data_IF_481542998182
#
_entry.id   IF_481542998182
#
_cell.length_a   1.000
_cell.length_b   1.000
_cell.length_c   1.000
_cell.angle_alpha   90.00
_cell.angle_beta   90.00
_cell.angle_gamma   90.00
#
_symmetry.space_group_name_H-M   'P 1'
#
loop_
_entity.id
_entity.type
_entity.pdbx_description
1 polymer ?
#
# COMPACT_ATOMS: atom_id res chain seq x y z
N UNK A 1 16.92 32.81 -14.38
CA UNK A 1 16.51 33.60 -13.47
C UNK A 1 16.17 35.15 -14.32
N UNK A 2 17.00 35.95 -15.05
CA UNK A 2 16.17 37.32 -14.97
C UNK A 2 15.59 37.15 -15.99
N UNK A 3 15.09 36.00 -16.97
CA UNK A 3 14.08 35.66 -17.93
C UNK A 3 12.49 35.65 -17.22
N UNK A 4 12.80 34.63 -15.94
CA UNK A 4 11.63 34.34 -15.10
C UNK A 4 10.94 35.44 -14.19
N UNK A 5 11.50 36.45 -13.87
CA UNK A 5 10.76 37.68 -12.68
C UNK A 5 11.27 37.04 -11.42
N UNK A 6 11.49 36.00 -11.27
CA UNK A 6 11.74 35.26 -9.96
C UNK A 6 13.47 35.49 -9.57
N UNK A 7 13.05 36.39 -8.01
CA UNK A 7 14.68 35.99 -7.20
C UNK A 7 15.11 34.62 -6.84
N UNK A 8 16.79 34.78 -6.54
CA UNK A 8 17.31 33.42 -5.77
C UNK A 8 16.48 33.02 -4.57
N UNK A 9 16.11 34.17 -3.63
CA UNK A 9 15.39 33.82 -2.43
C UNK A 9 13.81 33.93 -2.29
N UNK A 10 13.31 34.09 -3.42
CA UNK A 10 12.02 33.62 -3.49
C UNK A 10 11.88 32.28 -4.07
N UNK A 11 12.59 31.93 -4.95
CA UNK A 11 12.77 30.37 -5.69
C UNK A 11 13.12 29.45 -4.50
N UNK A 12 13.74 29.86 -3.44
CA UNK A 12 14.27 28.91 -2.24
C UNK A 12 13.31 29.00 -1.06
N UNK A 13 12.19 29.99 -0.97
CA UNK A 13 11.19 30.04 -0.15
C UNK A 13 9.97 29.18 -0.77
N UNK A 14 10.04 28.96 -2.61
CA UNK A 14 8.86 28.73 -3.24
C UNK A 14 8.95 26.52 -3.01
N UNK A 15 10.63 26.65 -3.16
CA UNK A 15 11.29 25.04 -2.92
C UNK A 15 10.90 24.73 -1.40
N UNK A 16 11.21 25.10 -0.29
CA UNK A 16 10.91 25.19 1.25
C UNK A 16 9.92 24.87 0.97
N UNK A 17 8.94 25.53 0.42
CA UNK A 17 7.35 25.35 0.41
C UNK A 17 6.54 24.17 -0.08
N UNK A 18 7.12 23.71 -1.48
CA UNK A 18 6.84 22.60 -1.56
C UNK A 18 7.28 21.17 -0.80
N UNK A 19 8.91 21.47 -0.54
CA UNK A 19 9.30 20.38 0.39
C UNK A 19 8.29 20.06 2.16
N UNK A 20 7.46 21.93 2.39
CA UNK A 20 7.43 21.58 4.05
C UNK A 20 5.78 21.31 3.25
N UNK A 21 5.01 21.85 2.23
CA UNK A 21 3.61 21.72 1.84
C UNK A 21 3.32 20.13 1.95
N UNK A 22 1.73 20.07 2.01
CA UNK A 22 0.81 19.19 2.03
C UNK A 22 1.39 18.33 0.71
N UNK A 23 1.31 18.98 -0.46
CA UNK A 23 1.76 17.85 -2.13
C UNK A 23 2.99 17.22 -2.13
N UNK A 24 3.41 16.76 -0.50
CA UNK A 24 4.32 15.23 -0.59
C UNK A 24 3.76 14.41 -1.14
N UNK A 25 4.45 14.12 -2.20
CA UNK A 25 4.20 12.70 -3.11
C UNK A 25 3.84 11.54 -2.02
N UNK A 26 3.24 10.42 -2.15
CA UNK A 26 2.97 9.34 -1.17
C UNK A 26 4.10 8.65 -1.11
N UNK A 27 5.28 8.75 -1.60
CA UNK A 27 6.50 8.05 -1.42
C UNK A 27 7.31 9.30 -0.70
N UNK A 28 6.74 10.27 -0.40
CA UNK A 28 7.94 11.40 0.33
C UNK A 28 8.52 11.26 1.87
N UNK A 29 7.85 9.63 2.36
CA UNK A 29 7.94 9.60 3.89
C UNK A 29 9.10 8.11 3.70
N UNK A 30 9.06 7.45 2.58
CA UNK A 30 9.89 5.51 2.47
C UNK A 30 11.36 6.32 2.03
N UNK A 31 12.13 5.94 3.03
CA UNK A 31 13.20 5.81 3.20
C UNK A 31 13.88 4.61 2.00
N UNK A 32 15.19 4.35 1.39
CA UNK A 32 15.28 3.68 0.49
C UNK A 32 15.77 2.16 1.58
N UNK A 33 16.48 2.70 2.39
CA UNK A 33 16.30 1.74 4.14
C UNK A 33 15.16 0.82 4.21
N UNK A 34 13.98 1.64 4.19
CA UNK A 34 12.34 1.49 4.51
C UNK A 34 11.83 0.69 3.47
N UNK A 35 12.03 1.03 2.48
CA UNK A 35 11.48 0.22 1.09
C UNK A 35 12.08 -1.08 1.00
N UNK A 36 13.68 -0.81 1.29
CA UNK A 36 14.05 -2.35 1.23
C UNK A 36 13.90 -3.49 2.01
N UNK A 37 13.21 -2.99 3.43
CA UNK A 37 12.71 -3.68 4.61
C UNK A 37 11.63 -4.34 4.32
N UNK A 38 10.64 -3.46 3.46
CA UNK A 38 9.00 -3.51 3.15
C UNK A 38 8.91 -4.76 2.02
N UNK A 39 10.15 -4.36 0.83
CA UNK A 39 10.35 -5.73 0.11
C UNK A 39 10.39 -6.88 0.44
N UNK A 40 11.46 -6.89 1.60
CA UNK A 40 11.96 -8.33 2.00
C UNK A 40 11.06 -9.15 2.66
N UNK A 41 9.82 -8.07 3.55
CA UNK A 41 9.12 -8.95 4.42
C UNK A 41 7.84 -9.30 3.27
N UNK A 42 7.38 -8.62 2.64
CA UNK A 42 6.44 -8.97 1.11
C UNK A 42 7.08 -10.14 0.21
N UNK A 43 8.73 -10.16 0.10
CA UNK A 43 9.03 -11.58 -0.73
C UNK A 43 8.86 -12.62 0.35
N UNK A 44 9.00 -12.53 1.63
CA UNK A 44 8.74 -13.75 2.59
C UNK A 44 7.75 -14.02 2.50
N UNK A 45 6.83 -13.14 3.04
CA UNK A 45 5.38 -13.81 3.20
C UNK A 45 4.61 -14.15 1.97
N UNK A 46 4.43 -13.25 0.87
CA UNK A 46 3.40 -13.76 -0.29
C UNK A 46 4.35 -13.94 -1.19
N UNK A 47 6.07 -14.37 -1.79
CA UNK A 47 6.43 -14.60 -2.73
C UNK A 47 6.86 -16.03 -2.22
N UNK A 48 7.78 -16.00 -1.48
CA UNK A 48 8.23 -17.26 -0.73
C UNK A 48 7.41 -18.48 -0.60
N UNK A 49 6.10 -18.02 0.08
CA UNK A 49 4.99 -18.98 0.79
C UNK A 49 4.18 -19.18 -0.53
N UNK A 50 4.85 -18.81 -1.87
CA UNK A 50 3.93 -19.26 -2.84
C UNK A 50 2.24 -18.53 -3.42
N UNK A 51 2.11 -17.31 -2.52
CA UNK A 51 1.24 -16.26 -2.59
C UNK A 51 1.54 -15.22 -3.54
N UNK A 52 1.81 -15.68 -4.73
CA UNK A 52 2.09 -14.72 -5.98
C UNK A 52 0.94 -14.22 -6.51
N UNK A 53 0.07 -14.65 -6.37
CA UNK A 53 -1.57 -13.75 -6.78
C UNK A 53 -1.41 -12.40 -6.23
N UNK A 54 -1.75 -12.97 -4.81
CA UNK A 54 -2.01 -11.89 -3.69
C UNK A 54 -0.37 -10.45 -3.38
N UNK A 55 0.36 -11.34 -3.89
CA UNK A 55 1.34 -9.99 -3.91
C UNK A 55 0.91 -9.38 -5.41
N UNK A 56 0.82 -9.96 -6.04
CA UNK A 56 0.02 -8.94 -7.61
C UNK A 56 -0.95 -7.65 -7.44
N UNK A 57 -1.93 -8.55 -6.12
CA UNK A 57 -3.07 -8.00 -5.74
C UNK A 57 -2.25 -6.34 -5.35
N UNK A 58 -1.56 -6.81 -4.32
CA UNK A 58 -0.90 -5.87 -3.45
C UNK A 58 -0.16 -4.61 -4.23
N UNK A 59 0.34 -4.94 -5.29
CA UNK A 59 1.16 -4.37 -6.44
C UNK A 59 0.44 -3.36 -7.05
N UNK A 60 -0.94 -3.70 -7.58
CA UNK A 60 -2.28 -3.60 -8.27
C UNK A 60 -2.47 -1.99 -7.59
N UNK A 61 -2.87 -2.39 -6.41
CA UNK A 61 -3.33 -1.28 -5.15
C UNK A 61 -2.70 -0.34 -4.67
N UNK A 62 -1.14 -0.64 -4.24
CA UNK A 62 -0.43 0.59 -3.79
C UNK A 62 0.67 1.17 -4.57
N UNK A 63 1.29 0.22 -5.84
CA UNK A 63 2.34 0.52 -6.61
C UNK A 63 1.91 1.31 -7.64
N UNK A 64 0.62 0.31 -8.25
CA UNK A 64 0.14 1.09 -9.98
C UNK A 64 -1.18 2.14 -9.27
N UNK A 65 -1.97 2.03 -8.36
CA UNK A 65 -2.73 3.02 -7.25
C UNK A 65 -4.02 2.49 -8.32
N UNK A 66 -4.50 1.70 -8.33
CA UNK A 66 -5.77 1.03 -8.90
C UNK A 66 -6.48 1.15 -7.41
N UNK A 67 -8.11 1.51 -8.00
CA UNK A 67 -9.36 1.47 -7.27
C UNK A 67 -9.35 -0.01 -6.93
N UNK A 68 -10.48 0.17 -5.74
CA UNK A 68 -10.73 -1.51 -5.89
C UNK A 68 -11.60 -1.70 -6.69
N UNK A 69 -12.78 -0.71 -7.44
CA UNK A 69 -13.55 -0.85 -8.48
C UNK A 69 -12.85 -1.22 -9.87
N UNK A 70 -11.60 -0.36 -10.17
CA UNK A 70 -11.22 -0.26 -11.71
C UNK A 70 -10.51 -2.02 -11.31
N UNK A 71 -9.95 -2.86 -10.01
CA UNK A 71 -9.29 -3.91 -10.28
C UNK A 71 -10.52 -5.18 -9.92
N UNK A 72 -11.92 -4.87 -9.61
CA UNK A 72 -12.74 -5.56 -9.63
C UNK A 72 -13.63 -5.23 -11.10
N UNK A 73 -13.71 -4.51 -11.74
CA UNK A 73 -13.42 -4.25 -13.17
C UNK A 73 -12.47 -5.34 -14.01
N UNK A 74 -11.84 -4.99 -13.91
CA UNK A 74 -10.68 -5.28 -14.60
C UNK A 74 -10.61 -6.90 -14.37
N UNK A 75 -11.38 -7.47 -13.38
CA UNK A 75 -11.20 -9.14 -12.90
C UNK A 75 -12.78 -9.71 -13.70
N UNK A 76 -13.17 -8.48 -13.88
CA UNK A 76 -14.73 -9.11 -13.96
C UNK A 76 -14.63 -9.19 -15.89
N UNK A 77 -13.66 -8.66 -16.52
CA UNK A 77 -13.61 -8.49 -17.76
C UNK A 77 -12.31 -9.95 -18.47
N UNK A 78 -12.00 -10.44 -16.91
CA UNK A 78 -11.40 -12.03 -17.38
C UNK A 78 -12.73 -13.08 -17.13
N UNK A 79 -13.57 -12.93 -15.89
CA UNK A 79 -14.61 -13.26 -15.34
C UNK A 79 -15.72 -13.28 -15.83
N UNK A 80 -16.08 -12.39 -17.38
CA UNK A 80 -17.77 -12.45 -17.58
C UNK A 80 -18.86 -13.01 -16.91
N UNK A 81 -19.06 -14.26 -16.60
CA UNK A 81 -19.75 -15.37 -15.40
C UNK A 81 -20.20 -14.75 -14.81
N UNK A 82 -19.46 -13.94 -13.64
CA UNK A 82 -19.33 -13.28 -11.89
C UNK A 82 -20.17 -12.28 -12.57
N UNK A 83 -21.04 -11.55 -11.68
CA UNK A 83 -21.60 -9.78 -11.58
C UNK A 83 -20.50 -9.21 -10.80
N UNK A 84 -20.81 -7.79 -11.32
CA UNK A 84 -19.39 -6.59 -10.63
C UNK A 84 -19.33 -6.95 -9.03
N UNK A 85 -20.58 -6.97 -8.79
CA UNK A 85 -20.37 -7.01 -6.38
C UNK A 85 -19.62 -8.14 -6.46
N UNK A 86 -20.06 -9.37 -7.18
CA UNK A 86 -18.89 -10.42 -6.92
C UNK A 86 -17.62 -10.00 -6.76
N UNK A 87 -17.65 -10.06 -8.03
CA UNK A 87 -15.97 -9.24 -8.37
C UNK A 87 -15.17 -8.36 -7.43
N UNK A 88 -16.61 -7.23 -6.88
CA UNK A 88 -15.45 -6.43 -6.02
C UNK A 88 -15.57 -6.88 -4.50
N UNK A 89 -16.15 -8.04 -4.24
CA UNK A 89 -16.38 -8.38 -2.59
C UNK A 89 -15.15 -9.44 -2.68
N UNK A 90 -14.91 -10.33 -3.57
CA UNK A 90 -13.20 -10.50 -3.99
C UNK A 90 -11.98 -10.34 -3.91
N UNK A 91 -12.35 -9.43 -4.51
CA UNK A 91 -11.20 -7.91 -4.55
C UNK A 91 -10.86 -7.70 -2.90
N UNK A 92 -12.04 -7.08 -2.20
CA UNK A 92 -12.10 -6.36 -0.69
C UNK A 92 -11.49 -7.66 0.31
N UNK A 93 -12.03 -9.00 0.20
CA UNK A 93 -11.69 -10.37 0.40
C UNK A 93 -10.10 -10.37 0.58
N UNK A 94 -9.58 -10.63 -0.52
CA UNK A 94 -8.27 -11.08 -1.05
C UNK A 94 -7.33 -9.79 -0.33
N UNK A 95 -7.73 -8.56 -0.79
CA UNK A 95 -6.64 -7.56 -0.34
C UNK A 95 -6.64 -7.14 1.40
N UNK A 96 -7.77 -7.90 1.82
CA UNK A 96 -7.74 -7.80 2.92
C UNK A 96 -7.19 -9.15 4.23
N UNK A 97 -7.37 -10.25 3.32
CA UNK A 97 -6.62 -11.27 3.38
C UNK A 97 -4.99 -10.88 3.15
N UNK A 98 -4.41 -10.34 2.27
CA UNK A 98 -3.28 -10.21 2.05
C UNK A 98 -2.40 -9.34 3.31
N UNK A 99 -3.22 -8.16 2.90
CA UNK A 99 -2.82 -6.86 4.49
C UNK A 99 -2.73 -8.11 5.58
N UNK A 100 -3.76 -8.45 6.09
CA UNK A 100 -3.65 -9.35 7.71
C UNK A 100 -2.24 -10.35 7.81
N UNK A 101 -1.76 -10.73 6.36
CA UNK A 101 -0.70 -11.72 6.33
C UNK A 101 0.18 -10.91 6.55
N UNK A 102 0.20 -10.18 6.38
CA UNK A 102 1.61 -8.68 6.21
C UNK A 102 1.64 -8.17 7.24
N UNK A 103 0.85 -7.58 8.35
CA UNK A 103 0.60 -6.99 9.24
C UNK A 103 1.71 -6.93 10.26
N UNK A 104 1.77 -8.55 10.92
CA UNK A 104 2.30 -9.21 12.00
C UNK A 104 3.79 -8.74 11.47
N UNK A 105 4.63 -9.47 10.21
CA UNK A 105 5.63 -9.34 9.85
C UNK A 105 6.10 -7.97 9.75
N UNK A 106 5.51 -6.86 9.31
CA UNK A 106 5.69 -6.15 9.02
C UNK A 106 5.80 -4.92 9.99
N UNK A 107 4.88 -4.95 11.09
CA UNK A 107 4.90 -4.62 12.69
C UNK A 107 6.48 -4.90 13.16
N UNK A 108 6.59 -6.60 13.07
CA UNK A 108 7.82 -6.80 13.65
C UNK A 108 8.96 -6.68 12.56
N UNK A 109 9.34 -6.10 11.97
CA UNK A 109 10.40 -5.71 10.75
C UNK A 109 10.73 -4.67 11.37
N UNK A 110 9.68 -3.08 11.41
CA UNK A 110 9.75 -2.50 11.98
C UNK A 110 9.83 -1.65 13.70
N UNK A 111 9.64 -2.84 14.17
CA UNK A 111 10.11 -3.14 15.91
C UNK A 111 8.55 -2.16 16.20
N UNK A 112 7.44 -2.45 16.18
CA UNK A 112 5.98 -1.79 16.29
C UNK A 112 5.78 -2.81 17.04
N UNK A 113 4.87 -2.55 17.95
CA UNK A 113 4.00 -3.84 18.82
C UNK A 113 3.48 -4.29 17.35
N UNK A 114 3.13 -5.42 17.37
CA UNK A 114 2.19 -6.18 16.81
C UNK A 114 0.76 -6.40 17.51
N UNK A 115 1.45 -7.01 19.23
CA UNK A 115 -0.01 -7.32 19.86
C UNK A 115 -0.50 -5.97 20.53
N UNK A 116 -0.42 -4.68 19.56
CA UNK A 116 -1.22 -3.77 19.80
C UNK A 116 -2.96 -3.36 19.53
N UNK A 117 -2.90 -4.92 18.54
CA UNK A 117 -3.78 -4.73 17.04
C UNK A 117 -4.44 -6.02 17.21
N UNK A 118 -3.76 -7.26 17.95
CA UNK A 118 -4.41 -8.48 17.91
C UNK A 118 -5.35 -8.49 18.65
N UNK A 119 -6.68 -9.70 18.14
CA UNK A 119 -7.74 -9.93 19.03
C UNK A 119 -7.20 -10.66 20.22
N UNK A 120 -6.52 -10.05 21.22
CA UNK A 120 -5.88 -11.38 22.34
C UNK A 120 -7.45 -12.01 22.42
N UNK A 121 -8.93 -12.05 22.37
CA UNK A 121 -9.95 -13.15 22.28
C UNK A 121 -10.57 -12.81 21.23
N UNK A 122 -10.99 -13.45 20.53
CA UNK A 122 -12.01 -14.22 20.04
C UNK A 122 -12.61 -14.97 20.38
N UNK A 123 -14.04 -14.48 21.25
CA UNK A 123 -15.23 -15.51 21.70
C UNK A 123 -14.36 -16.49 22.82
N UNK A 124 -14.26 -15.87 24.10
CA UNK A 124 -14.45 -16.69 25.33
C UNK A 124 -16.12 -16.24 25.11
N UNK A 125 -17.47 -17.48 25.17
CA UNK A 125 -18.45 -17.87 26.10
C UNK A 125 -19.01 -17.36 25.02
N UNK A 126 -20.11 -17.79 23.82
CA UNK A 126 -21.09 -18.08 23.39
C UNK A 126 -21.88 -19.30 23.49
#
# INVERSE_FOLDING_TARGET
MKKSGISKPELEAFFQEILNGKNKSGLAFCTDEEALTINSVLGEILVRSGHKSLYALIEDRYIKRLSKKAMARDLNKKHPEWCLRTCESRIDVWLNLAESMLYAPMCDAFGTNSDKFYLNSCAENA
#
